data_IF_712642636534
#
_entry.id   IF_712642636534
#
_cell.length_a   1.000
_cell.length_b   1.000
_cell.length_c   1.000
_cell.angle_alpha   90.00
_cell.angle_beta   90.00
_cell.angle_gamma   90.00
#
_symmetry.space_group_name_H-M   'P 1'
#
loop_
_entity.id
_entity.type
_entity.pdbx_description
1 polymer ?
#
# COMPACT_ATOMS: atom_id res chain seq x y z
N UNK A 1 -4.27 -4.10 -18.96
CA UNK A 1 -3.27 -3.16 -19.06
C UNK A 1 -2.22 -2.82 -19.82
N UNK A 2 -1.43 -4.54 -19.23
CA UNK A 2 -0.28 -5.47 -19.26
C UNK A 2 0.40 -5.09 -20.68
N UNK A 3 -0.62 -6.02 -21.44
CA UNK A 3 -0.38 -6.24 -23.34
C UNK A 3 -0.59 -4.73 -23.60
N UNK A 4 -1.29 -3.61 -23.22
CA UNK A 4 -1.14 -2.92 -24.08
C UNK A 4 0.02 -2.14 -24.08
N UNK A 5 1.20 -2.14 -23.43
CA UNK A 5 2.22 -1.63 -23.08
C UNK A 5 2.42 -0.12 -23.04
N UNK A 6 1.20 0.26 -22.66
CA UNK A 6 0.91 1.82 -22.26
C UNK A 6 1.16 2.42 -20.54
N UNK A 7 1.83 3.43 -20.58
CA UNK A 7 1.67 3.93 -18.95
C UNK A 7 0.83 3.56 -18.43
N UNK A 8 0.20 2.66 -17.75
CA UNK A 8 -1.01 2.84 -16.77
C UNK A 8 -0.87 2.33 -15.28
N UNK A 9 -1.59 2.34 -14.28
CA UNK A 9 -2.05 2.02 -12.90
C UNK A 9 -3.20 1.49 -12.47
N UNK A 10 -3.04 1.07 -11.61
CA UNK A 10 -4.03 0.64 -10.57
C UNK A 10 -4.09 1.01 -8.93
N UNK A 11 -5.02 1.75 -8.39
CA UNK A 11 -4.57 2.36 -7.55
C UNK A 11 -6.08 2.59 -6.93
N UNK A 12 -6.08 2.01 -5.18
CA UNK A 12 -6.93 2.05 -3.95
C UNK A 12 -6.78 1.35 -3.35
N UNK A 13 -7.57 1.14 -2.25
CA UNK A 13 -7.74 0.17 -0.88
C UNK A 13 -7.89 -1.18 -1.67
N UNK A 14 -7.24 -2.24 -1.46
CA UNK A 14 -6.90 -3.05 -2.00
C UNK A 14 -7.58 -4.52 -0.85
N UNK A 15 -7.34 -3.70 0.73
CA UNK A 15 -7.49 -4.77 1.30
C UNK A 15 -6.94 -5.58 1.48
N UNK A 16 -5.39 -5.74 1.48
CA UNK A 16 -4.36 -6.45 1.49
C UNK A 16 -2.76 -6.04 2.41
N UNK A 17 -2.20 -6.81 3.06
CA UNK A 17 -1.20 -6.25 3.38
C UNK A 17 -0.50 -7.14 2.86
N UNK A 18 0.85 -6.34 1.67
CA UNK A 18 1.34 -7.66 0.83
C UNK A 18 2.35 -8.16 1.62
N UNK A 19 3.30 -7.61 2.51
CA UNK A 19 4.24 -8.34 3.56
C UNK A 19 4.36 -8.12 5.06
N UNK A 20 5.05 -9.03 5.48
CA UNK A 20 4.75 -9.19 7.31
C UNK A 20 5.14 -7.10 7.37
N UNK A 21 6.39 -6.77 7.01
CA UNK A 21 6.62 -4.91 7.37
C UNK A 21 5.42 -4.44 6.83
N UNK A 22 4.46 -4.58 6.60
CA UNK A 22 3.49 -3.43 5.89
C UNK A 22 2.51 -3.38 6.98
N UNK A 23 2.52 -4.50 7.96
CA UNK A 23 2.08 -4.28 9.33
C UNK A 23 2.90 -3.76 10.63
N UNK A 24 2.71 -2.91 11.38
CA UNK A 24 2.84 -3.18 12.99
C UNK A 24 3.16 -4.03 13.66
N UNK A 25 2.44 -4.58 13.67
CA UNK A 25 2.52 -6.02 14.65
C UNK A 25 1.21 -7.19 13.69
N UNK A 26 1.97 -8.25 13.11
CA UNK A 26 1.77 -8.55 11.96
C UNK A 26 0.52 -10.01 12.72
N UNK A 27 1.38 -10.62 13.93
CA UNK A 27 0.77 -10.82 14.49
C UNK A 27 -0.92 -11.28 14.79
N UNK A 28 -1.28 -9.99 14.78
CA UNK A 28 -2.56 -9.65 15.30
C UNK A 28 -3.75 -9.93 13.96
N UNK A 29 -2.98 -9.67 12.80
CA UNK A 29 -3.35 -9.57 11.41
C UNK A 29 -3.37 -11.68 10.69
N UNK A 30 -2.87 -12.32 11.57
CA UNK A 30 -2.19 -13.76 10.63
C UNK A 30 -3.58 -14.34 10.22
N UNK A 31 -4.84 -13.99 11.13
CA UNK A 31 -5.93 -14.92 10.70
C UNK A 31 -7.39 -13.97 9.73
N UNK A 32 -6.12 -12.71 9.99
CA UNK A 32 -7.43 -11.21 9.41
C UNK A 32 -7.30 -11.23 7.96
N UNK A 33 -9.49 -11.00 7.06
CA UNK A 33 -9.19 -11.14 5.88
C UNK A 33 -8.13 -10.49 5.59
N UNK A 34 -7.64 -9.24 5.45
CA UNK A 34 -6.19 -8.41 4.97
C UNK A 34 -4.95 -9.25 4.95
N UNK A 35 -4.52 -10.07 5.72
CA UNK A 35 -3.87 -10.85 5.55
C UNK A 35 -3.57 -12.54 5.06
N UNK A 36 -4.58 -12.99 4.74
CA UNK A 36 -4.57 -14.27 4.08
C UNK A 36 -4.30 -14.98 3.41
N UNK A 37 -3.55 -15.61 3.75
CA UNK A 37 -2.45 -16.15 2.21
C UNK A 37 -3.34 -16.43 1.25
N UNK A 38 -4.61 -16.89 0.70
CA UNK A 38 -4.94 -16.60 -0.22
C UNK A 38 -4.97 -15.51 -0.93
N UNK A 39 -5.59 -14.46 -0.14
CA UNK A 39 -5.33 -12.97 -0.64
C UNK A 39 -4.10 -12.51 -1.09
N UNK A 40 -3.10 -12.69 -0.47
CA UNK A 40 -1.46 -12.41 -0.43
C UNK A 40 -1.26 -12.95 -1.91
N UNK A 41 -1.52 -14.06 -2.46
CA UNK A 41 -1.21 -14.96 -3.97
C UNK A 41 -2.06 -14.27 -4.55
N UNK A 42 -3.47 -13.85 -4.14
CA UNK A 42 -3.63 -13.27 -5.57
C UNK A 42 -2.97 -11.74 -5.93
N UNK A 43 -2.70 -10.90 -5.04
CA UNK A 43 -1.46 -9.87 -4.92
C UNK A 43 -0.12 -10.26 -5.51
N UNK A 44 0.41 -11.32 -5.38
CA UNK A 44 1.23 -11.94 -6.11
C UNK A 44 1.47 -12.27 -8.02
N UNK A 45 0.07 -12.50 -7.80
CA UNK A 45 -0.05 -13.01 -8.81
C UNK A 45 -0.07 -11.49 -10.13
N UNK A 46 -0.78 -10.67 -9.33
CA UNK A 46 -0.63 -9.33 -10.22
C UNK A 46 0.72 -9.01 -10.73
N UNK A 47 1.71 -8.82 -9.16
CA UNK A 47 2.78 -8.72 -9.35
C UNK A 47 3.43 -9.38 -10.48
N UNK A 48 3.14 -10.45 -10.41
CA UNK A 48 4.02 -11.22 -11.22
C UNK A 48 3.65 -11.53 -12.83
N UNK A 49 2.67 -10.56 -12.97
CA UNK A 49 2.36 -10.03 -14.52
C UNK A 49 3.08 -8.96 -14.88
N UNK A 50 3.97 -8.02 -13.80
CA UNK A 50 4.56 -7.13 -14.46
C UNK A 50 3.84 -5.72 -14.44
N UNK A 51 3.33 -6.11 -12.51
CA UNK A 51 2.93 -4.91 -12.36
C UNK A 51 4.28 -4.53 -10.87
N UNK A 52 4.27 -2.97 -10.69
CA UNK A 52 5.20 -3.09 -9.52
C UNK A 52 4.77 -2.24 -8.49
N UNK A 53 4.87 -2.63 -7.31
CA UNK A 53 4.52 -2.01 -6.52
C UNK A 53 4.97 -0.43 -6.54
N UNK A 54 4.28 0.20 -6.48
CA UNK A 54 4.71 1.87 -6.24
C UNK A 54 5.70 1.99 -5.02
N UNK A 55 4.84 1.61 -3.60
CA UNK A 55 5.78 2.24 -2.59
C UNK A 55 7.05 1.41 -2.27
N UNK A 56 6.65 0.41 -2.48
CA UNK A 56 7.85 -0.95 -1.87
C UNK A 56 8.70 -0.45 -3.32
N UNK A 57 9.19 -0.16 -4.49
CA UNK A 57 9.95 -0.09 -5.12
C UNK A 57 10.46 1.32 -5.13
N UNK A 58 10.18 2.36 -3.89
CA UNK A 58 11.08 3.31 -3.75
C UNK A 58 11.90 4.08 -2.42
N UNK A 59 10.75 3.07 -1.32
CA UNK A 59 10.85 2.95 0.34
C UNK A 59 11.18 1.68 0.41
N UNK A 60 11.65 1.31 1.94
CA UNK A 60 12.25 0.49 2.47
C UNK A 60 11.79 0.24 4.07
N UNK A 61 11.51 -1.42 3.96
CA UNK A 61 11.85 -1.56 5.48
C UNK A 61 10.34 -1.24 6.04
N UNK A 62 10.03 -1.27 7.21
CA UNK A 62 8.48 -1.52 7.95
C UNK A 62 8.41 0.47 8.56
N UNK A 63 7.15 0.21 9.13
CA UNK A 63 6.91 2.03 9.53
C UNK A 63 6.14 2.54 8.39
N UNK A 64 5.79 2.03 7.46
CA UNK A 64 4.97 2.91 6.34
C UNK A 64 3.50 2.49 5.70
N UNK A 65 2.56 3.33 6.80
CA UNK A 65 1.15 2.59 6.58
C UNK A 65 0.17 3.77 6.07
N UNK A 66 -0.74 2.99 5.58
CA UNK A 66 -2.07 3.24 5.20
C UNK A 66 -3.31 3.79 5.43
N UNK A 67 -2.88 2.89 7.05
CA UNK A 67 -4.15 2.92 7.43
C UNK A 67 -4.29 2.41 9.44
N UNK A 68 -4.83 3.15 9.91
CA UNK A 68 -4.76 2.78 11.69
C UNK A 68 -6.46 3.35 12.55
N UNK A 69 -6.88 2.10 12.51
CA UNK A 69 -8.43 1.65 13.26
C UNK A 69 -8.48 2.99 14.05
N UNK A 70 -9.19 3.37 14.16
CA UNK A 70 -9.59 4.41 15.11
C UNK A 70 -10.04 3.66 16.92
N UNK A 71 -9.86 2.24 16.66
CA UNK A 71 -10.40 1.95 17.94
C UNK A 71 -9.07 1.62 18.76
N UNK A 72 -8.83 0.97 19.77
CA UNK A 72 -8.03 0.22 21.19
C UNK A 72 -6.65 1.33 21.13
N UNK A 73 -6.32 2.92 20.54
CA UNK A 73 -5.70 3.59 20.29
C UNK A 73 -4.63 3.37 19.41
N UNK A 74 -5.00 2.42 18.36
CA UNK A 74 -4.30 1.93 17.15
C UNK A 74 -3.48 3.03 16.98
N UNK A 75 -3.41 4.54 16.59
CA UNK A 75 -2.82 5.96 16.19
C UNK A 75 -1.63 6.14 16.82
N UNK A 76 -2.36 6.11 18.08
CA UNK A 76 -1.43 6.81 18.94
C UNK A 76 0.10 5.78 19.65
N UNK A 77 0.04 4.28 19.26
CA UNK A 77 0.72 3.01 19.21
C UNK A 77 1.48 3.08 17.82
N UNK A 78 0.91 3.54 16.86
CA UNK A 78 1.25 3.41 15.32
C UNK A 78 0.89 2.07 14.98
N UNK A 79 0.13 1.97 15.33
CA UNK A 79 -0.17 0.37 15.26
C UNK A 79 -0.95 0.37 13.69
N UNK A 80 -0.47 0.63 12.40
CA UNK A 80 -0.83 0.89 11.33
C UNK A 80 -0.80 -0.09 10.09
N UNK A 81 -1.18 -0.63 8.84
CA UNK A 81 -0.65 -1.31 8.29
C UNK A 81 -1.18 -0.61 6.47
N UNK A 82 -0.36 -1.15 5.86
CA UNK A 82 -0.32 -0.79 4.29
C UNK A 82 -1.24 -1.23 3.64
N UNK A 83 -2.25 -1.15 3.46
CA UNK A 83 -3.26 -1.44 2.31
C UNK A 83 -3.93 -1.14 1.32
N UNK A 84 -3.32 0.07 0.67
CA UNK A 84 -3.45 1.00 -0.06
C UNK A 84 -2.40 1.09 -0.62
N UNK A 85 -2.70 0.59 -2.11
CA UNK A 85 -1.53 0.46 -3.44
C UNK A 85 -1.91 1.51 -4.38
N UNK A 86 -0.72 1.54 -5.36
CA UNK A 86 -0.55 1.87 -6.48
C UNK A 86 0.05 0.79 -7.42
N UNK A 87 -0.46 0.21 -7.84
CA UNK A 87 0.32 -0.78 -9.25
C UNK A 87 0.62 -0.66 -10.45
N UNK A 88 1.80 -0.37 -11.13
CA UNK A 88 2.20 0.04 -11.98
C UNK A 88 2.24 -0.92 -13.00
N UNK A 89 2.09 -0.28 -14.33
CA UNK A 89 2.63 -1.16 -15.41
C UNK A 89 4.34 -0.42 -15.35
N UNK A 90 4.96 -1.49 -16.20
CA UNK A 90 6.86 -1.20 -16.68
C UNK A 90 6.80 -0.03 -17.23
N UNK A 91 6.12 0.67 -18.12
CA UNK A 91 6.04 1.35 -18.76
C UNK A 91 5.84 2.80 -17.57
N UNK A 92 5.38 2.54 -16.94
CA UNK A 92 4.56 3.66 -16.03
C UNK A 92 5.39 3.55 -14.69
N UNK A 93 5.76 2.71 -14.26
CA UNK A 93 6.87 2.26 -13.49
C UNK A 93 8.26 2.97 -14.08
N UNK A 94 9.07 3.00 -14.86
CA UNK A 94 10.05 3.57 -15.76
C UNK A 94 9.51 5.29 -15.82
N UNK A 95 8.71 5.57 -15.23
CA UNK A 95 8.15 7.25 -15.06
C UNK A 95 7.95 7.54 -13.48
N UNK A 96 8.42 6.53 -12.64
CA UNK A 96 8.25 6.49 -11.33
C UNK A 96 9.41 7.07 -10.40
N UNK A 97 9.02 8.53 -10.04
CA UNK A 97 9.85 9.53 -9.64
C UNK A 97 9.96 9.38 -8.08
N UNK A 98 8.43 9.27 -7.70
CA UNK A 98 8.48 9.23 -6.16
C UNK A 98 7.05 8.94 -6.04
N UNK A 99 6.85 8.04 -4.47
CA UNK A 99 5.64 7.84 -4.18
C UNK A 99 5.73 7.56 -2.73
N UNK A 100 4.64 8.56 -2.20
CA UNK A 100 4.61 8.78 -0.53
C UNK A 100 3.40 8.53 -0.29
N UNK A 101 3.15 8.22 1.25
CA UNK A 101 2.34 7.93 2.43
C UNK A 101 2.06 9.50 3.05
N UNK A 102 0.79 9.99 3.20
CA UNK A 102 0.91 11.80 3.94
C UNK A 102 0.20 11.21 5.36
N UNK A 103 1.04 10.57 6.21
CA UNK A 103 0.67 10.20 7.52
C UNK A 103 0.32 11.39 8.65
N UNK A 104 1.01 12.63 8.46
CA UNK A 104 0.47 13.06 8.63
C UNK A 104 -0.96 13.88 9.06
N UNK A 105 -1.84 13.51 7.91
CA UNK A 105 -3.45 13.65 7.77
C UNK A 105 -3.87 13.04 8.86
N UNK A 106 -3.34 11.61 9.06
CA UNK A 106 -4.08 11.05 10.35
C UNK A 106 -4.65 11.78 11.59
N UNK A 107 -3.59 12.32 11.89
CA UNK A 107 -3.08 13.21 13.27
C UNK A 107 -4.56 14.35 13.15
N UNK A 108 -4.91 14.81 12.18
CA UNK A 108 -5.72 16.21 11.82
C UNK A 108 -7.00 16.24 12.76
N UNK A 109 -8.04 17.01 12.29
CA UNK A 109 -9.37 16.73 13.04
C UNK A 109 -10.20 15.91 12.40
N UNK A 110 -11.03 15.24 12.96
CA UNK A 110 -11.92 14.29 12.19
C UNK A 110 -10.80 13.44 10.97
N UNK A 111 -10.22 12.58 11.49
CA UNK A 111 -9.26 12.18 10.50
C UNK A 111 -10.09 10.84 9.74
N UNK A 112 -9.71 11.09 8.32
CA UNK A 112 -10.62 9.61 7.93
C UNK A 112 -8.96 8.59 8.73
N UNK A 113 -9.44 7.15 8.85
CA UNK A 113 -8.78 6.13 9.35
C UNK A 113 -7.76 5.38 8.03
N UNK A 114 -8.06 6.17 6.68
CA UNK A 114 -6.77 6.05 5.55
C UNK A 114 -6.19 7.09 5.96
N UNK A 115 -5.17 7.10 4.97
CA UNK A 115 -4.40 8.79 4.71
C UNK A 115 -4.05 8.71 3.53
N UNK A 116 -4.01 10.23 2.54
CA UNK A 116 -3.59 9.56 1.26
C UNK A 116 -2.49 9.50 0.78
N UNK A 117 -2.33 8.59 -0.45
CA UNK A 117 -0.79 8.42 -0.99
C UNK A 117 -0.97 8.30 -1.86
N UNK A 118 0.72 8.90 -3.24
CA UNK A 118 0.44 9.63 -4.07
C UNK A 118 1.71 9.22 -4.84
N UNK A 119 1.67 9.12 -5.90
CA UNK A 119 3.11 9.42 -6.56
C UNK A 119 3.31 10.12 -7.63
N UNK A 120 4.63 10.47 -7.99
CA UNK A 120 5.16 11.28 -8.68
C UNK A 120 5.33 11.10 -10.15
N UNK A 121 5.15 11.30 -11.29
CA UNK A 121 5.76 10.70 -12.41
C UNK A 121 6.35 12.04 -13.77
N UNK A 122 7.47 11.06 -13.72
CA UNK A 122 7.90 11.92 -15.16
C UNK A 122 7.36 12.16 -16.03
N UNK A 123 6.66 13.14 -17.05
CA UNK A 123 5.87 12.87 -18.04
C UNK A 123 6.60 13.53 -19.40
#
# INVERSE_FOLDING_TARGET
LIDSEAPAFMAGDFNIIPQPEDAANIDNWEKDALFLPESRAEFRKIINLGFTDAFRAKNFGSGNYSFWDYQAGAWDRDDGVRIDHFLLTPQCSDLLENCKIDKHIRSGEKPSDHVPIWIELSI
#
